data_IF_596330840082
#
_entry.id   IF_596330840082
#
_cell.length_a   1.000
_cell.length_b   1.000
_cell.length_c   1.000
_cell.angle_alpha   90.00
_cell.angle_beta   90.00
_cell.angle_gamma   90.00
#
_symmetry.space_group_name_H-M   'P 1'
#
loop_
_entity.id
_entity.type
_entity.pdbx_description
1 polymer ?
#
# COMPACT_ATOMS: atom_id res chain seq x y z
N UNK A 1 32.36 7.26 -2.23
CA UNK A 1 31.14 7.92 -2.63
C UNK A 1 30.49 6.76 -1.83
N UNK A 2 30.66 5.43 -2.00
CA UNK A 2 29.62 4.47 -1.22
C UNK A 2 29.37 4.34 0.61
N UNK A 3 30.83 4.93 1.05
CA UNK A 3 30.57 5.05 2.87
C UNK A 3 29.68 6.38 2.81
N UNK A 4 29.65 7.54 2.72
CA UNK A 4 28.76 8.20 2.55
C UNK A 4 27.49 8.36 2.57
N UNK A 5 27.02 7.14 1.60
CA UNK A 5 25.64 6.73 1.56
C UNK A 5 24.94 5.93 2.36
N UNK A 6 26.14 4.83 3.20
CA UNK A 6 26.03 3.83 3.84
C UNK A 6 25.48 4.66 5.10
N UNK A 7 26.67 5.68 5.64
CA UNK A 7 25.99 6.60 6.61
C UNK A 7 25.05 7.49 6.36
N UNK A 8 24.59 8.20 5.33
CA UNK A 8 23.28 8.72 5.31
C UNK A 8 22.46 8.19 5.74
N UNK A 9 21.80 6.54 4.89
CA UNK A 9 21.07 5.68 5.03
C UNK A 9 20.99 5.30 6.81
N UNK A 10 22.16 4.97 7.53
CA UNK A 10 22.42 4.73 8.88
C UNK A 10 21.04 5.83 9.84
N UNK A 11 21.94 7.37 9.65
CA UNK A 11 21.65 8.58 10.18
C UNK A 11 20.29 8.33 9.80
N UNK A 12 19.36 8.24 8.88
CA UNK A 12 18.17 8.52 8.19
C UNK A 12 17.32 7.09 9.46
N UNK A 13 17.53 5.75 9.45
CA UNK A 13 17.09 4.76 10.09
C UNK A 13 17.11 5.46 11.11
N UNK A 14 18.08 5.51 12.07
CA UNK A 14 18.24 6.27 13.06
C UNK A 14 17.61 7.42 13.78
N UNK A 15 17.51 8.06 12.71
CA UNK A 15 16.57 9.49 12.87
C UNK A 15 14.78 8.94 12.74
N UNK A 16 14.37 7.98 11.50
CA UNK A 16 12.91 7.29 11.97
C UNK A 16 13.48 6.53 13.71
N UNK A 17 13.75 5.79 13.66
CA UNK A 17 13.79 5.34 14.84
C UNK A 17 13.72 6.30 16.10
N UNK A 18 14.49 7.40 16.26
CA UNK A 18 14.12 8.20 17.63
C UNK A 18 13.16 8.85 17.35
N UNK A 19 12.05 9.29 16.13
CA UNK A 19 11.34 9.76 15.67
C UNK A 19 10.25 9.11 16.67
N UNK A 20 9.71 7.43 16.13
CA UNK A 20 9.15 6.90 16.81
C UNK A 20 9.17 6.49 17.99
N UNK A 21 10.36 6.65 19.13
CA UNK A 21 10.53 6.89 20.57
C UNK A 21 9.99 8.28 20.77
N UNK A 22 10.12 9.35 20.42
CA UNK A 22 9.61 10.54 21.11
C UNK A 22 7.71 10.17 21.18
N UNK A 23 7.33 10.20 22.49
CA UNK A 23 5.75 10.64 22.65
C UNK A 23 5.09 11.57 22.25
N UNK A 24 4.28 11.24 21.54
CA UNK A 24 2.36 12.31 21.08
C UNK A 24 3.54 13.45 20.68
N UNK A 25 4.82 13.29 19.90
CA UNK A 25 5.04 14.22 18.75
C UNK A 25 5.50 13.96 17.28
N UNK A 26 5.19 14.78 16.69
CA UNK A 26 4.81 14.21 15.16
C UNK A 26 4.39 13.07 14.37
N UNK A 27 2.95 12.74 15.30
CA UNK A 27 2.26 11.62 14.92
C UNK A 27 1.70 11.62 13.16
N UNK A 28 1.47 13.16 12.58
CA UNK A 28 0.86 12.79 11.41
C UNK A 28 2.39 12.58 10.51
N UNK A 29 3.60 12.69 10.79
CA UNK A 29 4.78 12.12 9.81
C UNK A 29 5.34 10.95 10.34
N UNK A 30 4.78 10.54 11.48
CA UNK A 30 5.03 8.73 11.76
C UNK A 30 3.88 8.03 10.97
N UNK A 31 2.46 8.66 11.04
CA UNK A 31 1.33 8.08 10.42
C UNK A 31 2.36 7.98 8.81
N UNK A 32 2.74 9.14 8.38
CA UNK A 32 2.94 9.03 6.55
C UNK A 32 4.30 8.21 6.42
N UNK A 33 5.34 7.95 6.91
CA UNK A 33 5.96 6.79 7.10
C UNK A 33 5.96 5.46 7.10
N UNK A 34 4.64 5.37 8.47
CA UNK A 34 4.34 3.84 8.67
C UNK A 34 3.35 3.59 7.05
N UNK A 35 2.94 4.34 6.88
CA UNK A 35 1.64 4.00 5.79
C UNK A 35 2.27 3.78 3.99
N UNK A 36 3.66 4.78 3.89
CA UNK A 36 4.38 4.34 2.90
C UNK A 36 5.05 3.11 3.10
N UNK A 37 5.69 3.04 3.88
CA UNK A 37 6.41 1.68 4.34
C UNK A 37 5.29 0.41 4.63
N UNK A 38 4.17 0.72 5.03
CA UNK A 38 3.23 -0.55 4.48
C UNK A 38 2.70 -0.65 3.22
N UNK A 39 2.71 0.33 2.13
CA UNK A 39 2.44 0.26 1.04
C UNK A 39 3.87 -0.63 0.13
N UNK A 40 4.93 -0.10 0.31
CA UNK A 40 6.02 -0.46 -0.13
C UNK A 40 6.28 -2.17 0.30
N UNK A 41 6.09 -2.61 1.42
CA UNK A 41 5.75 -4.03 1.95
C UNK A 41 4.69 -4.73 1.14
N UNK A 42 3.40 -4.32 0.91
CA UNK A 42 2.51 -4.63 0.32
C UNK A 42 3.38 -5.19 -1.23
N UNK A 43 3.28 -3.91 -2.02
CA UNK A 43 3.74 -4.12 -3.10
C UNK A 43 4.97 -5.38 -3.26
N UNK A 44 5.99 -5.50 -3.01
CA UNK A 44 6.77 -6.17 -2.44
C UNK A 44 5.94 -8.14 -2.47
N UNK A 45 5.25 -7.78 -1.41
CA UNK A 45 4.15 -8.77 -1.35
C UNK A 45 2.85 -9.73 -2.55
N UNK A 46 2.47 -8.46 -3.17
CA UNK A 46 2.09 -8.76 -4.42
C UNK A 46 3.23 -9.16 -5.12
N UNK A 47 4.06 -8.73 -5.56
CA UNK A 47 5.23 -8.90 -6.52
C UNK A 47 5.44 -10.37 -6.54
N UNK A 48 6.14 -11.25 -5.20
CA UNK A 48 6.67 -12.32 -4.84
C UNK A 48 4.86 -13.53 -5.56
N UNK A 49 3.97 -12.84 -4.90
CA UNK A 49 2.23 -13.50 -5.17
C UNK A 49 2.26 -13.97 -6.21
N UNK A 50 2.80 -12.59 -7.41
CA UNK A 50 2.52 -12.41 -8.91
C UNK A 50 3.57 -14.06 -9.13
N UNK A 51 4.72 -13.65 -9.00
CA UNK A 51 5.72 -14.82 -9.23
C UNK A 51 5.22 -16.46 -8.85
N UNK A 52 4.53 -16.17 -7.50
CA UNK A 52 4.43 -17.89 -7.00
C UNK A 52 2.89 -18.06 -8.02
N UNK A 53 2.57 -17.19 -8.01
CA UNK A 53 1.50 -17.73 -9.12
C UNK A 53 1.53 -17.66 -10.93
N UNK A 54 2.51 -17.27 -11.24
CA UNK A 54 3.49 -17.43 -12.28
C UNK A 54 3.46 -18.48 -12.87
N UNK A 55 4.48 -19.40 -11.77
CA UNK A 55 4.69 -20.76 -11.95
C UNK A 55 4.06 -21.76 -11.43
N UNK A 56 3.19 -21.61 -10.75
CA UNK A 56 2.05 -22.40 -10.42
C UNK A 56 0.91 -22.72 -11.81
N UNK A 57 0.74 -21.50 -12.46
CA UNK A 57 0.26 -21.38 -13.94
C UNK A 57 0.98 -21.72 -14.88
N UNK A 58 2.37 -21.48 -15.03
CA UNK A 58 3.48 -22.46 -16.24
C UNK A 58 3.08 -24.01 -17.34
N UNK A 59 1.86 -24.70 -15.99
CA UNK A 59 1.37 -26.12 -17.23
C UNK A 59 -0.12 -26.02 -17.44
N UNK A 60 -0.51 -24.69 -17.32
CA UNK A 60 -2.41 -24.74 -17.45
C UNK A 60 -2.57 -23.80 -19.05
N UNK A 61 -2.52 -24.28 -19.55
CA UNK A 61 -3.41 -23.55 -20.83
C UNK A 61 -3.97 -22.75 -21.24
N UNK A 62 -5.29 -22.70 -19.31
CA UNK A 62 -6.83 -21.49 -19.72
C UNK A 62 -6.86 -21.30 -18.42
N UNK A 63 -6.76 -19.97 -18.11
CA UNK A 63 -7.52 -19.50 -16.76
C UNK A 63 -8.21 -18.70 -16.81
N UNK A 64 -9.87 -19.24 -16.04
CA UNK A 64 -10.74 -18.37 -15.79
C UNK A 64 -10.77 -17.08 -14.83
N UNK A 65 -11.20 -16.09 -16.17
CA UNK A 65 -11.49 -14.60 -14.70
C UNK A 65 -11.88 -14.83 -13.90
N UNK A 66 -12.79 -15.53 -13.55
CA UNK A 66 -13.23 -15.87 -12.10
C UNK A 66 -12.07 -16.35 -10.96
N UNK A 67 -11.63 -16.79 -11.74
CA UNK A 67 -10.39 -17.77 -10.67
C UNK A 67 -9.35 -16.57 -10.26
N UNK A 68 -9.30 -15.39 -11.47
CA UNK A 68 -8.25 -14.65 -11.06
C UNK A 68 -8.94 -13.58 -10.02
N UNK A 69 -10.07 -13.28 -9.99
CA UNK A 69 -10.65 -12.20 -9.26
C UNK A 69 -10.55 -13.03 -7.69
N UNK A 70 -10.55 -14.22 -7.24
CA UNK A 70 -10.82 -15.10 -6.28
C UNK A 70 -8.98 -14.58 -5.53
N UNK A 71 -8.27 -15.16 -7.05
CA UNK A 71 -6.81 -15.21 -6.32
C UNK A 71 -6.10 -14.13 -5.88
N UNK A 72 -6.63 -12.67 -6.75
CA UNK A 72 -6.35 -11.20 -6.22
C UNK A 72 -6.51 -11.41 -4.98
N UNK A 73 -8.26 -11.35 -4.56
CA UNK A 73 -8.97 -11.26 -3.35
C UNK A 73 -7.90 -12.53 -2.23
N UNK A 74 -7.32 -13.27 -2.60
CA UNK A 74 -6.59 -13.96 -1.72
C UNK A 74 -5.57 -13.20 -1.57
N UNK A 75 -5.13 -13.25 -2.51
CA UNK A 75 -3.66 -11.83 -2.15
C UNK A 75 -4.04 -10.64 -1.83
N UNK A 76 -4.78 -10.18 -1.98
CA UNK A 76 -4.51 -9.17 -0.53
C UNK A 76 -4.82 -9.21 0.85
N UNK A 77 -5.82 -10.22 1.07
CA UNK A 77 -5.98 -10.77 2.20
C UNK A 77 -4.48 -11.50 2.88
N UNK A 78 -3.94 -12.25 1.97
CA UNK A 78 -2.92 -12.87 2.49
C UNK A 78 -1.80 -11.83 3.03
N UNK A 79 -1.60 -10.90 1.89
CA UNK A 79 -0.69 -9.51 1.63
C UNK A 79 -1.29 -8.73 2.94
N UNK A 80 -2.15 -8.76 3.44
CA UNK A 80 -3.01 -7.84 4.97
C UNK A 80 -2.28 -8.55 6.26
N UNK A 81 -2.23 -10.00 5.95
CA UNK A 81 -1.68 -10.85 7.19
C UNK A 81 -0.47 -10.84 7.32
N UNK A 82 0.46 -10.58 6.77
CA UNK A 82 2.03 -10.87 6.32
C UNK A 82 2.25 -9.37 6.97
N UNK A 83 1.72 -8.15 6.30
CA UNK A 83 2.20 -6.95 6.70
C UNK A 83 1.54 -6.67 8.36
N UNK A 84 0.58 -6.86 8.90
CA UNK A 84 0.22 -7.24 10.29
C UNK A 84 1.38 -8.10 10.91
N UNK A 85 1.37 -8.87 10.64
CA UNK A 85 2.62 -9.78 11.60
C UNK A 85 4.39 -8.76 11.97
N UNK A 86 4.28 -7.97 10.51
CA UNK A 86 5.58 -7.60 10.32
C UNK A 86 4.99 -6.25 11.39
N UNK A 87 3.89 -5.36 11.61
CA UNK A 87 3.43 -4.55 12.42
C UNK A 87 3.81 -5.08 13.86
N UNK A 88 3.41 -6.17 13.96
CA UNK A 88 3.38 -6.78 15.50
C UNK A 88 5.24 -7.07 15.68
N UNK A 89 5.75 -7.42 15.25
CA UNK A 89 7.16 -7.16 15.23
C UNK A 89 8.06 -6.38 15.20
N UNK A 90 7.75 -4.95 14.73
CA UNK A 90 8.03 -3.66 14.65
C UNK A 90 7.79 -3.28 15.63
N UNK A 91 6.48 -3.64 16.89
CA UNK A 91 5.92 -3.07 17.75
C UNK A 91 6.67 -3.17 18.82
N UNK A 92 8.05 -4.41 18.78
CA UNK A 92 9.04 -4.74 19.96
C UNK A 92 9.82 -3.07 19.63
N UNK A 93 9.97 -2.81 18.77
CA UNK A 93 10.73 -1.58 18.65
C UNK A 93 10.42 -0.32 18.39
N UNK A 94 8.91 -0.17 17.56
CA UNK A 94 8.13 0.96 17.59
C UNK A 94 7.09 1.06 18.49
N UNK A 95 6.88 1.92 19.66
CA UNK A 95 5.22 1.87 19.87
C UNK A 95 4.43 2.68 19.10
N UNK A 96 3.59 2.27 18.21
CA UNK A 96 2.61 2.84 17.54
C UNK A 96 1.54 3.25 18.82
N UNK A 97 1.37 4.27 18.66
CA UNK A 97 -0.34 5.63 19.06
C UNK A 97 -1.49 5.29 18.44
N UNK A 98 -2.25 5.20 18.71
CA UNK A 98 -3.75 5.03 18.47
C UNK A 98 -3.76 6.27 17.57
N UNK A 99 -3.26 7.09 17.89
CA UNK A 99 -3.41 7.98 16.93
C UNK A 99 -3.08 7.76 15.49
N UNK A 100 -1.34 7.96 15.41
CA UNK A 100 -0.94 7.31 14.58
C UNK A 100 -1.58 6.30 14.11
N UNK A 101 -2.45 5.23 14.09
CA UNK A 101 -2.73 3.94 13.29
C UNK A 101 -3.92 4.79 12.51
N UNK A 102 -4.86 5.49 13.57
CA UNK A 102 -6.29 6.41 12.77
C UNK A 102 -5.70 7.07 11.56
N UNK A 103 -4.51 7.69 12.03
CA UNK A 103 -3.97 9.20 10.67
C UNK A 103 -3.91 8.08 9.24
N UNK A 104 -2.96 6.89 9.99
CA UNK A 104 -3.05 6.11 8.62
C UNK A 104 -4.23 5.26 7.83
N UNK A 105 -5.58 5.18 8.76
CA UNK A 105 -6.64 4.89 8.28
C UNK A 105 -7.01 5.63 7.51
N UNK A 106 -6.87 7.20 7.92
CA UNK A 106 -6.92 8.07 6.99
C UNK A 106 -6.69 8.71 5.98
N UNK A 107 -5.67 8.63 5.91
CA UNK A 107 -4.43 8.34 4.93
C UNK A 107 -4.78 7.19 3.49
N UNK A 108 -5.23 6.23 4.03
CA UNK A 108 -5.86 5.36 2.79
C UNK A 108 -7.07 5.66 2.54
N UNK A 109 -8.09 5.85 3.13
CA UNK A 109 -9.48 6.44 2.97
C UNK A 109 -9.50 7.59 1.83
N UNK A 110 -8.87 8.34 2.56
CA UNK A 110 -8.47 9.95 1.35
C UNK A 110 -7.80 9.58 -0.15
N UNK A 111 -6.47 8.28 0.02
CA UNK A 111 -6.28 7.77 -0.86
C UNK A 111 -7.04 7.38 -1.81
N UNK A 112 -7.49 6.16 -1.54
CA UNK A 112 -8.88 5.36 -2.29
C UNK A 112 -9.39 6.61 -3.04
N UNK A 113 -10.56 7.27 -2.21
CA UNK A 113 -11.12 8.18 -2.72
C UNK A 113 -10.82 9.23 -3.64
N UNK A 114 -9.24 9.76 -3.43
CA UNK A 114 -8.69 10.52 -4.63
C UNK A 114 -8.71 9.75 -6.25
N UNK A 115 -7.67 7.92 -5.66
CA UNK A 115 -7.93 7.82 -7.06
C UNK A 115 -9.68 6.65 -7.66
N UNK A 116 -10.25 7.09 -6.73
CA UNK A 116 -11.72 6.13 -7.39
C UNK A 116 -12.30 7.66 -7.94
N UNK A 117 -11.66 8.75 -7.65
CA UNK A 117 -12.80 10.07 -8.08
C UNK A 117 -12.20 10.30 -9.07
N UNK A 118 -10.77 9.86 -9.36
CA UNK A 118 -9.95 10.61 -10.45
C UNK A 118 -10.22 9.16 -11.80
N UNK A 119 -10.33 8.30 -11.48
CA UNK A 119 -10.88 7.14 -12.27
C UNK A 119 -12.41 7.20 -12.72
N UNK A 120 -13.12 8.02 -11.59
CA UNK A 120 -14.34 7.95 -12.37
C UNK A 120 -14.53 9.03 -13.39
N UNK A 121 -13.77 10.36 -13.45
CA UNK A 121 -13.83 11.73 -14.31
C UNK A 121 -12.94 11.34 -15.54
N UNK A 122 -11.49 10.66 -15.53
CA UNK A 122 -11.21 10.10 -16.57
C UNK A 122 -12.07 9.21 -17.64
N UNK A 123 -12.73 8.09 -16.55
CA UNK A 123 -13.34 7.15 -17.45
C UNK A 123 -14.49 7.95 -18.05
N UNK A 124 -15.40 8.98 -17.27
CA UNK A 124 -16.11 9.83 -18.29
C UNK A 124 -15.95 10.91 -19.62
N UNK A 125 -14.52 11.58 -19.10
CA UNK A 125 -13.77 12.01 -20.26
C UNK A 125 -13.77 10.97 -21.11
N UNK A 126 -12.99 10.03 -21.26
CA UNK A 126 -12.49 9.34 -22.61
C UNK A 126 -13.97 9.13 -23.47
N UNK A 127 -15.19 9.03 -22.65
CA UNK A 127 -16.09 9.09 -23.61
C UNK A 127 -16.61 10.14 -24.73
N UNK A 128 -15.94 11.57 -23.91
CA UNK A 128 -15.91 12.67 -24.20
C UNK A 128 -15.48 12.94 -25.60
N UNK A 129 -14.97 12.38 -27.02
CA UNK A 129 -14.38 12.28 -28.51
C UNK A 129 -14.07 13.25 -28.56
N UNK A 130 -14.39 14.72 -28.14
CA UNK A 130 -14.16 16.09 -28.08
C UNK A 130 -13.04 16.67 -27.98
N UNK A 131 -12.75 16.16 -26.86
CA UNK A 131 -12.10 16.77 -25.33
C UNK A 131 -10.87 15.80 -25.55
N UNK A 132 -10.66 14.64 -25.97
CA UNK A 132 -9.28 13.62 -26.45
C UNK A 132 -8.25 14.16 -27.30
N UNK A 133 -8.59 15.02 -27.82
CA UNK A 133 -7.46 15.72 -28.80
C UNK A 133 -6.19 16.46 -27.81
N UNK A 134 -7.22 17.06 -26.97
CA UNK A 134 -6.61 18.49 -25.91
C UNK A 134 -5.78 17.46 -24.60
N UNK A 135 -6.27 16.12 -24.45
CA UNK A 135 -5.74 15.93 -23.05
C UNK A 135 -4.97 14.54 -23.97
N UNK A 136 -3.65 14.92 -24.07
CA UNK A 136 -2.28 13.82 -24.54
C UNK A 136 -1.53 14.04 -22.98
N UNK A 137 -2.40 13.76 -22.01
CA UNK A 137 -1.62 13.71 -21.07
C UNK A 137 -0.59 12.12 -21.15
N UNK A 138 0.80 12.12 -20.78
CA UNK A 138 1.35 11.52 -21.36
C UNK A 138 0.79 10.10 -20.80
N UNK A 139 1.56 8.89 -21.36
CA UNK A 139 1.36 7.52 -21.27
C UNK A 139 1.59 6.85 -20.17
N UNK A 140 1.62 7.64 -19.22
CA UNK A 140 2.26 7.14 -17.93
C UNK A 140 1.15 6.72 -16.67
N UNK A 141 0.23 7.02 -16.68
CA UNK A 141 -1.23 6.64 -15.79
C UNK A 141 -2.41 6.68 -16.60
N UNK A 142 -2.20 4.61 -16.96
CA UNK A 142 -3.34 4.30 -17.30
C UNK A 142 -4.36 3.97 -16.09
N UNK A 143 -6.43 4.61 -16.22
CA UNK A 143 -6.49 5.05 -14.61
C UNK A 143 -7.09 3.14 -14.16
N UNK A 144 -7.12 2.41 -15.40
CA UNK A 144 -7.33 1.34 -15.19
C UNK A 144 -5.89 0.33 -14.57
N UNK A 145 -4.66 0.24 -14.90
CA UNK A 145 -3.42 0.14 -14.49
C UNK A 145 -3.29 0.35 -13.23
N UNK A 146 -3.75 1.80 -12.73
CA UNK A 146 -3.32 2.24 -11.57
C UNK A 146 -4.46 1.68 -10.41
N UNK A 147 -5.21 1.58 -10.64
CA UNK A 147 -6.42 0.93 -9.80
C UNK A 147 -6.14 -0.90 -9.71
N UNK A 148 -5.82 -1.16 -10.44
CA UNK A 148 -5.57 -2.58 -10.41
C UNK A 148 -3.98 -3.21 -9.51
N UNK A 149 -3.08 -2.28 -9.29
CA UNK A 149 -2.02 -1.89 -8.52
C UNK A 149 -2.34 -1.56 -7.43
N UNK A 150 -2.56 -0.62 -7.00
CA UNK A 150 -2.81 0.23 -6.13
C UNK A 150 -4.18 0.18 -4.92
N UNK A 151 -5.04 -0.35 -6.16
CA UNK A 151 -6.35 -0.62 -4.69
C UNK A 151 -6.47 -1.85 -3.73
N UNK A 152 -5.68 -2.88 -4.24
CA UNK A 152 -5.18 -4.51 -3.70
C UNK A 152 -4.14 -3.71 -2.45
N UNK A 153 -3.25 -3.13 -3.04
CA UNK A 153 -2.47 -2.77 -1.75
C UNK A 153 -2.76 -1.46 -0.82
N UNK A 154 -3.48 -0.79 -0.90
CA UNK A 154 -3.79 -0.14 -0.20
C UNK A 154 -5.31 -0.97 0.73
N UNK A 155 -6.17 -1.91 0.40
CA UNK A 155 -6.74 -2.72 0.96
C UNK A 155 -5.71 -3.58 2.11
N UNK A 156 -4.58 -4.42 1.55
CA UNK A 156 -3.94 -4.96 2.68
C UNK A 156 -3.56 -4.41 3.68
N UNK A 157 -2.93 -3.28 3.20
CA UNK A 157 -2.50 -2.18 4.38
C UNK A 157 -3.54 -1.91 5.38
N UNK A 158 -4.97 -1.36 4.80
CA UNK A 158 -6.05 -1.04 5.80
C UNK A 158 -6.64 -2.50 6.87
N UNK A 159 -6.55 -3.68 6.26
CA UNK A 159 -6.58 -5.05 6.78
C UNK A 159 -5.51 -5.51 7.77
N UNK A 160 -4.09 -4.95 7.67
CA UNK A 160 -3.13 -4.99 8.52
C UNK A 160 -3.70 -3.59 9.64
N UNK A 161 -3.61 -2.76 9.44
CA UNK A 161 -3.59 -1.45 10.16
C UNK A 161 -4.87 -1.83 11.37
N UNK A 162 -6.63 -2.77 10.80
CA UNK A 162 -7.26 -2.61 11.95
C UNK A 162 -7.17 -4.36 12.50
N UNK A 163 -6.25 -5.19 12.03
CA UNK A 163 -5.93 -6.33 12.72
C UNK A 163 -5.12 -5.95 13.44
N UNK A 164 -4.24 -4.92 13.59
CA UNK A 164 -3.03 -5.01 14.53
C UNK A 164 -4.15 -3.59 15.64
N UNK A 165 -4.75 -3.03 15.45
CA UNK A 165 -6.12 -2.23 16.01
C UNK A 165 -6.66 -3.06 17.09
N UNK A 166 -7.46 -3.95 16.66
CA UNK A 166 -7.61 -4.59 17.49
C UNK A 166 -6.99 -5.94 18.50
N UNK A 167 -5.55 -6.28 17.93
CA UNK A 167 -4.54 -6.87 18.75
C UNK A 167 -4.45 -6.47 20.10
N UNK A 168 -4.03 -4.61 19.56
CA UNK A 168 -4.15 -3.77 20.88
C UNK A 168 -5.44 -3.75 21.72
N UNK A 169 -6.02 -3.82 21.13
CA UNK A 169 -7.56 -3.12 21.61
C UNK A 169 -8.02 -1.97 21.87
N UNK A 170 -7.64 -0.93 20.15
CA UNK A 170 -7.86 0.11 20.29
C UNK A 170 -9.03 -0.04 19.83
N UNK A 171 -9.99 -0.76 19.48
CA UNK A 171 -10.99 -1.28 18.74
C UNK A 171 -11.72 -1.82 19.41
#
# INVERSE_FOLDING_TARGET
MHVTTYFVIGAIIILIIALFRSEHKFEFLKAAILFLAQIFFSTVNFLLFFVIAYFMMQDKDHVNLGNLFLLLAAFVVLSGMFIYWGMRVAAHVFKFSTTTLTLVEYYIQWSLIYVTVYQAIFSNIKHISTITHFIRVGNFLDPNLLVVVVLPSFISAWIAVILYKKFIKAI
#
